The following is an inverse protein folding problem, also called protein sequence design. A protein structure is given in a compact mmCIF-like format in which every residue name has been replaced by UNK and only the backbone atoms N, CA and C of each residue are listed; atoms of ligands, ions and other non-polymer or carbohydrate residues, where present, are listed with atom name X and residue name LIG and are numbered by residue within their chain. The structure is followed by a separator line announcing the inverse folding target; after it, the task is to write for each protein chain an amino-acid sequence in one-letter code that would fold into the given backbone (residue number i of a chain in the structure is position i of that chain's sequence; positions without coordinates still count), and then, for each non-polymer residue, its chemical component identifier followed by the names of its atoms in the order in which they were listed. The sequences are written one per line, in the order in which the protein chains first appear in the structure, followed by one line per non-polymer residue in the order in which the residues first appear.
data_IF_469595756262
#
_entry.id   IF_469595756262
#
_cell.length_a   1.000
_cell.length_b   1.000
_cell.length_c   1.000
_cell.angle_alpha   90.00
_cell.angle_beta   90.00
_cell.angle_gamma   90.00
#
_symmetry.space_group_name_H-M   'P 1'
#
loop_
_entity.id
_entity.type
_entity.pdbx_description
1 polymer ?
#
# COMPACT_ATOMS: atom_id res chain seq x y z
N UNK A 1 -0.97 -43.77 -51.44
CA UNK A 1 -1.02 -43.83 -49.76
C UNK A 1 0.01 -42.84 -49.13
N UNK A 2 -0.35 -42.74 -48.20
CA UNK A 2 -0.40 -40.80 -47.72
C UNK A 2 1.09 -40.49 -47.50
N UNK A 3 2.24 -39.83 -47.37
CA UNK A 3 3.00 -39.44 -47.01
C UNK A 3 2.69 -38.14 -45.76
N UNK A 4 2.54 -38.49 -44.61
CA UNK A 4 2.37 -37.50 -43.29
C UNK A 4 3.68 -36.93 -43.19
N UNK A 5 3.53 -35.48 -43.23
CA UNK A 5 4.12 -34.14 -43.33
C UNK A 5 4.26 -33.89 -41.79
N UNK A 6 5.54 -34.50 -41.22
CA UNK A 6 5.74 -33.63 -39.89
C UNK A 6 6.34 -32.29 -40.12
N UNK A 7 4.71 -31.69 -39.52
CA UNK A 7 4.77 -30.07 -39.74
C UNK A 7 5.91 -29.64 -38.03
N UNK A 8 7.00 -29.76 -38.04
CA UNK A 8 7.35 -29.25 -37.04
C UNK A 8 7.05 -27.67 -36.69
N UNK A 9 5.95 -27.06 -36.04
CA UNK A 9 5.77 -26.07 -35.26
C UNK A 9 6.58 -25.41 -34.68
N UNK A 10 7.61 -24.72 -35.59
CA UNK A 10 8.47 -23.61 -34.58
C UNK A 10 7.69 -22.87 -33.87
N UNK A 11 7.58 -22.90 -32.49
CA UNK A 11 6.55 -22.12 -31.72
C UNK A 11 8.01 -20.97 -32.18
N UNK A 12 7.52 -19.83 -32.59
CA UNK A 12 8.68 -18.38 -32.81
C UNK A 12 7.95 -18.15 -31.35
N UNK A 13 8.73 -18.31 -29.97
CA UNK A 13 9.03 -17.70 -28.78
C UNK A 13 9.34 -15.90 -29.05
N UNK A 14 8.15 -14.84 -29.34
CA UNK A 14 8.44 -13.99 -29.42
C UNK A 14 9.39 -13.74 -27.49
N UNK A 15 10.31 -12.85 -27.31
CA UNK A 15 11.10 -12.86 -26.60
C UNK A 15 10.35 -12.22 -25.04
N UNK A 16 10.51 -12.59 -24.38
CA UNK A 16 9.20 -11.88 -23.24
C UNK A 16 9.91 -11.25 -22.84
N UNK A 17 10.39 -9.87 -22.91
CA UNK A 17 11.24 -8.64 -22.26
C UNK A 17 10.80 -8.46 -20.91
N UNK A 18 9.76 -8.71 -20.43
CA UNK A 18 9.31 -9.12 -18.94
C UNK A 18 10.61 -9.81 -18.15
N UNK A 19 10.04 -11.23 -19.06
CA UNK A 19 10.79 -12.47 -18.18
C UNK A 19 12.62 -11.74 -18.04
N UNK A 20 12.61 -11.63 -19.15
CA UNK A 20 14.53 -11.54 -19.54
C UNK A 20 14.72 -10.12 -18.26
N UNK A 21 14.08 -9.32 -18.26
CA UNK A 21 14.51 -8.09 -17.43
C UNK A 21 14.03 -8.84 -15.91
N UNK A 22 13.48 -9.80 -15.62
CA UNK A 22 13.36 -11.10 -14.18
C UNK A 22 14.83 -11.61 -14.45
N UNK A 23 15.31 -12.22 -15.15
CA UNK A 23 16.33 -13.24 -15.50
C UNK A 23 17.74 -12.00 -15.17
N UNK A 24 17.46 -11.05 -15.29
CA UNK A 24 18.63 -10.09 -15.54
C UNK A 24 18.72 -9.24 -14.13
N UNK A 25 18.60 -9.59 -13.67
CA UNK A 25 18.42 -8.41 -12.52
C UNK A 25 19.80 -7.71 -11.85
N UNK A 26 19.69 -6.03 -12.46
CA UNK A 26 21.13 -5.44 -11.79
C UNK A 26 21.20 -5.20 -10.40
N UNK A 27 22.39 -6.05 -10.02
CA UNK A 27 23.16 -5.79 -8.94
C UNK A 27 23.18 -4.93 -7.98
N UNK A 28 22.19 -3.40 -8.62
CA UNK A 28 21.94 -2.53 -7.20
C UNK A 28 21.16 -2.71 -6.92
N UNK A 29 20.03 -3.16 -7.50
CA UNK A 29 18.48 -3.37 -6.93
C UNK A 29 18.69 -4.92 -6.05
N UNK A 30 19.40 -5.66 -6.44
CA UNK A 30 19.52 -6.72 -5.51
C UNK A 30 20.34 -6.31 -4.13
N UNK A 31 21.23 -5.61 -4.44
CA UNK A 31 21.61 -4.68 -2.77
C UNK A 31 20.51 -3.84 -2.00
N UNK A 32 19.47 -3.15 -3.01
CA UNK A 32 18.66 -2.54 -2.52
C UNK A 32 17.46 -3.80 -1.65
N UNK A 33 17.17 -4.89 -2.15
CA UNK A 33 16.66 -5.87 -1.49
C UNK A 33 17.18 -6.57 0.14
N UNK A 34 18.26 -6.58 -0.25
CA UNK A 34 19.07 -7.12 0.79
C UNK A 34 19.12 -6.40 1.90
N UNK A 35 18.98 -4.75 1.46
CA UNK A 35 19.31 -3.67 2.87
C UNK A 35 17.60 -3.47 3.40
N UNK A 36 16.30 -3.46 2.27
CA UNK A 36 15.22 -3.70 3.31
C UNK A 36 14.95 -5.01 3.96
N UNK A 37 15.72 -6.33 3.74
CA UNK A 37 15.13 -7.89 4.43
C UNK A 37 16.19 -7.54 5.48
N UNK A 38 17.59 -6.92 5.82
CA UNK A 38 18.35 -6.58 6.94
C UNK A 38 17.33 -5.63 7.69
N UNK A 39 16.86 -4.44 7.55
CA UNK A 39 16.52 -3.68 8.00
C UNK A 39 14.75 -4.30 8.09
N UNK A 40 14.25 -5.17 8.25
CA UNK A 40 13.07 -6.09 7.98
C UNK A 40 13.02 -7.20 9.23
N UNK A 41 14.28 -7.29 9.22
CA UNK A 41 14.84 -8.67 10.23
C UNK A 41 15.63 -7.70 10.85
N UNK A 42 16.21 -6.78 11.42
CA UNK A 42 16.18 -5.91 12.96
C UNK A 42 14.62 -5.42 13.39
N UNK A 43 14.06 -4.89 12.63
CA UNK A 43 12.44 -4.75 12.82
C UNK A 43 11.99 -5.73 14.11
N UNK A 44 12.18 -6.81 12.85
CA UNK A 44 11.21 -8.69 13.76
C UNK A 44 12.20 -8.53 14.60
N UNK A 45 13.27 -8.98 14.65
CA UNK A 45 13.81 -9.39 16.35
C UNK A 45 13.89 -8.25 17.04
N UNK A 46 13.92 -6.84 17.17
CA UNK A 46 13.95 -5.53 17.99
C UNK A 46 12.71 -5.29 18.22
N UNK A 47 11.65 -5.24 17.65
CA UNK A 47 10.67 -4.41 17.70
C UNK A 47 9.59 -4.95 18.87
N UNK A 48 9.86 -5.45 20.04
CA UNK A 48 9.36 -5.69 21.71
C UNK A 48 8.76 -4.01 21.58
N UNK A 49 8.17 -3.58 20.64
CA UNK A 49 7.53 -2.11 20.97
C UNK A 49 6.12 -2.65 22.18
N UNK A 50 5.97 -1.83 23.23
CA UNK A 50 4.70 -1.42 24.11
C UNK A 50 3.69 -1.42 23.19
N UNK A 51 2.47 -2.15 23.79
CA UNK A 51 1.61 -1.66 22.39
C UNK A 51 0.73 -0.40 22.44
N UNK A 52 1.20 0.69 23.50
CA UNK A 52 0.86 1.73 23.32
C UNK A 52 2.13 2.89 22.37
N UNK A 53 3.20 2.47 22.24
CA UNK A 53 4.23 2.46 21.09
C UNK A 53 3.39 2.36 19.82
N UNK A 54 3.40 1.07 19.53
CA UNK A 54 2.96 0.73 18.58
C UNK A 54 1.62 1.25 17.78
N UNK A 55 0.56 1.63 18.94
CA UNK A 55 -0.77 2.19 18.28
C UNK A 55 -0.26 4.21 17.99
N UNK A 56 0.97 4.22 18.57
CA UNK A 56 1.09 5.73 18.02
C UNK A 56 1.70 5.43 16.82
N UNK A 57 2.33 4.67 16.51
CA UNK A 57 3.32 4.46 15.86
C UNK A 57 2.03 4.27 14.29
N UNK A 58 1.13 3.40 14.51
CA UNK A 58 0.04 3.47 13.39
C UNK A 58 -0.67 4.40 13.28
N UNK A 59 -0.89 5.01 14.11
CA UNK A 59 -1.50 6.07 13.66
C UNK A 59 -0.42 7.14 13.02
N UNK A 60 0.63 7.39 13.81
CA UNK A 60 1.21 8.35 12.70
C UNK A 60 1.42 8.04 11.02
N UNK A 61 1.74 6.20 10.76
CA UNK A 61 1.58 5.96 9.05
C UNK A 61 0.54 5.88 8.87
N UNK A 62 -0.89 5.76 9.83
CA UNK A 62 -2.00 6.11 8.34
C UNK A 62 -1.90 7.47 8.61
N UNK A 63 -1.67 8.43 9.34
CA UNK A 63 -1.99 9.93 8.80
C UNK A 63 -1.39 10.36 8.20
N UNK A 64 0.49 9.94 7.69
CA UNK A 64 0.94 10.25 6.86
C UNK A 64 1.02 9.91 5.91
N UNK A 65 0.82 8.74 5.30
CA UNK A 65 0.74 7.81 3.97
C UNK A 65 -0.72 8.35 3.54
N UNK A 66 -1.82 8.50 4.29
CA UNK A 66 -3.24 9.02 3.84
C UNK A 66 -2.67 10.25 3.14
N UNK A 67 -1.92 11.47 4.15
CA UNK A 67 -1.83 12.78 3.69
C UNK A 67 -0.49 12.45 2.54
N UNK A 68 0.27 11.62 2.30
CA UNK A 68 1.10 11.52 1.46
C UNK A 68 0.23 11.33 -0.23
N UNK A 69 -0.28 10.59 -0.27
CA UNK A 69 -1.14 9.76 -1.09
C UNK A 69 -2.09 11.59 -1.73
N UNK A 70 -3.21 11.23 -0.85
CA UNK A 70 -3.76 12.51 -1.14
C UNK A 70 -3.14 13.73 -1.65
N UNK A 71 -2.09 14.24 -1.11
CA UNK A 71 -1.13 15.59 -1.52
C UNK A 71 -0.71 14.93 -3.04
N UNK A 72 -0.02 13.74 -3.51
CA UNK A 72 -0.06 13.44 -4.45
C UNK A 72 -1.28 13.79 -5.95
N UNK A 73 -2.07 13.56 -5.30
CA UNK A 73 -3.35 13.75 -5.80
C UNK A 73 -3.81 15.18 -6.05
N UNK A 74 -3.14 16.16 -5.10
CA UNK A 74 -3.52 17.52 -5.36
C UNK A 74 -4.15 18.12 -3.99
N UNK A 75 -4.67 17.17 -3.20
CA UNK A 75 -5.04 17.57 -1.81
C UNK A 75 -4.31 18.48 -0.76
N UNK A 76 -5.06 19.39 0.02
CA UNK A 76 -4.49 20.74 0.24
C UNK A 76 -4.37 20.45 2.13
N UNK A 77 -4.66 19.23 2.67
CA UNK A 77 -4.53 19.08 4.17
C UNK A 77 -3.36 18.97 4.66
N UNK A 78 -3.40 19.35 5.73
CA UNK A 78 -1.99 18.82 6.83
C UNK A 78 -2.37 17.99 7.63
N UNK A 79 -0.90 17.25 8.07
CA UNK A 79 -1.61 16.08 8.88
C UNK A 79 -1.57 16.35 9.98
N UNK A 80 -1.97 17.10 10.47
CA UNK A 80 -2.57 18.06 11.74
C UNK A 80 -4.26 17.95 11.38
N UNK A 81 -4.54 18.35 10.38
CA UNK A 81 -6.31 18.38 9.78
C UNK A 81 -6.01 17.10 9.90
N UNK A 82 -6.17 16.01 9.42
CA UNK A 82 -5.95 14.63 9.02
C UNK A 82 -5.91 13.90 10.13
N UNK A 83 -5.56 14.53 11.34
CA UNK A 83 -5.76 13.53 12.62
C UNK A 83 -6.37 14.20 12.80
N UNK A 84 -7.15 15.73 12.93
CA UNK A 84 -8.19 16.32 13.75
C UNK A 84 -9.30 15.43 13.28
N UNK A 85 -9.51 15.46 11.94
CA UNK A 85 -10.35 14.43 10.65
C UNK A 85 -10.60 12.96 12.24
N UNK A 86 -9.79 12.18 11.78
CA UNK A 86 -9.39 11.08 12.40
C UNK A 86 -9.72 10.90 13.49
N UNK A 87 -9.57 11.88 14.80
CA UNK A 87 -10.30 11.73 16.48
C UNK A 87 -11.73 12.15 16.14
N UNK A 88 -12.94 12.33 14.74
CA UNK A 88 -14.12 12.57 14.77
C UNK A 88 -14.09 13.90 15.05
N UNK A 89 -13.26 15.25 15.10
CA UNK A 89 -13.69 16.36 15.79
C UNK A 89 -14.13 17.04 14.28
N UNK A 90 -15.06 17.31 14.64
CA UNK A 90 -16.37 18.21 13.30
C UNK A 90 -15.22 19.27 12.81
N UNK A 91 -14.27 19.26 11.88
CA UNK A 91 -14.30 20.61 11.35
C UNK A 91 -15.39 21.29 10.71
N UNK A 92 -16.17 21.63 11.23
CA UNK A 92 -17.67 22.72 10.78
C UNK A 92 -17.31 22.81 9.20
N UNK A 93 -18.38 22.87 8.29
CA UNK A 93 -17.76 22.74 7.03
C UNK A 93 -17.11 21.48 6.28
N UNK A 94 -17.90 20.55 5.83
CA UNK A 94 -17.22 19.41 4.91
C UNK A 94 -18.47 19.46 3.77
N UNK A 95 -17.72 19.63 2.68
CA UNK A 95 -18.20 19.80 1.73
C UNK A 95 -17.32 19.04 0.26
N UNK A 96 -15.72 18.84 0.87
CA UNK A 96 -14.70 18.28 0.14
C UNK A 96 -14.66 17.39 0.07
N UNK A 97 -14.63 16.60 -1.85
CA UNK A 97 -13.78 15.60 -1.99
C UNK A 97 -12.76 15.18 -1.04
N UNK A 98 -11.68 15.52 -0.88
CA UNK A 98 -10.23 15.81 0.08
C UNK A 98 -10.62 14.61 1.20
N UNK A 99 -11.93 15.07 1.94
CA UNK A 99 -12.09 14.60 2.88
C UNK A 99 -12.87 13.34 3.43
N UNK A 100 -13.61 12.90 1.99
CA UNK A 100 -14.43 11.58 1.46
C UNK A 100 -12.90 10.61 1.27
N UNK A 101 -11.54 11.18 0.43
CA UNK A 101 -10.91 10.36 0.37
C UNK A 101 -9.98 10.07 1.20
N UNK A 102 -9.63 11.29 2.13
CA UNK A 102 -8.68 10.38 3.46
C UNK A 102 -9.52 9.50 4.47
N UNK A 103 -10.86 9.78 4.46
CA UNK A 103 -11.49 8.90 5.14
C UNK A 103 -11.50 7.52 4.66
N UNK A 104 -11.78 7.35 3.62
CA UNK A 104 -11.89 6.34 2.92
C UNK A 104 -10.43 5.52 2.99
N UNK A 105 -8.90 6.31 2.93
CA UNK A 105 -7.69 5.41 3.01
C UNK A 105 -7.13 5.59 4.36
N UNK A 106 -8.25 5.90 5.35
CA UNK A 106 -8.00 5.56 6.62
C UNK A 106 -8.97 3.93 7.18
N UNK A 107 -10.04 4.01 6.79
CA UNK A 107 -10.97 2.77 6.54
C UNK A 107 -10.24 1.74 5.44
N UNK A 108 -9.03 2.14 4.89
CA UNK A 108 -8.74 0.70 4.14
C UNK A 108 -7.64 0.32 4.71
N UNK A 109 -6.79 1.23 5.25
CA UNK A 109 -5.55 1.19 5.85
C UNK A 109 -5.22 0.77 7.33
N UNK A 110 -6.51 1.18 8.18
CA UNK A 110 -6.89 1.25 9.78
C UNK A 110 -7.01 0.14 9.87
N UNK A 111 -6.30 -0.98 10.78
CA UNK A 111 -6.45 -2.07 11.34
C UNK A 111 -7.87 -2.07 12.23
N UNK A 112 -8.71 -3.17 11.50
CA UNK A 112 -10.16 -3.32 12.06
C UNK A 112 -10.18 -3.78 13.37
N UNK A 113 -10.86 -2.80 14.08
CA UNK A 113 -11.64 -3.30 15.20
C UNK A 113 -12.21 -4.65 15.38
N UNK A 114 -11.69 -5.71 15.94
CA UNK A 114 -12.16 -6.84 15.91
C UNK A 114 -14.15 -6.51 16.64
N UNK A 115 -14.68 -5.45 17.07
CA UNK A 115 -15.44 -5.11 17.46
C UNK A 115 -16.23 -3.95 16.53
N UNK A 116 -16.67 -4.30 15.69
CA UNK A 116 -17.92 -3.29 15.27
C UNK A 116 -17.96 -3.13 13.75
N UNK A 117 -19.07 -4.29 13.45
CA UNK A 117 -20.05 -4.33 12.18
C UNK A 117 -20.82 -3.20 13.05
N UNK A 118 -20.68 -2.03 12.61
CA UNK A 118 -22.23 -0.95 12.46
C UNK A 118 -22.62 -1.14 11.34
N UNK A 119 -23.50 -1.97 10.26
CA UNK A 119 -24.46 -1.60 9.52
C UNK A 119 -23.92 -0.27 8.55
N UNK A 120 -23.55 -0.33 7.09
CA UNK A 120 -23.57 1.06 5.83
C UNK A 120 -25.22 1.13 6.45
N UNK A 121 -25.76 2.48 6.44
CA UNK A 121 -26.72 2.43 5.58
C UNK A 121 -26.87 2.90 4.32
N UNK A 122 -27.59 1.64 4.11
CA UNK A 122 -28.52 2.32 2.82
C UNK A 122 -29.06 3.89 2.74
N UNK A 123 -28.65 4.06 0.98
CA UNK A 123 -29.49 5.51 0.75
C UNK A 123 -31.19 4.76 0.56
#
# INVERSE_FOLDING_TARGET
MAKDAKKTTEKHIVPDNFSKRIENIPASVVSKIAKIDELKGQWISGARLSPQVLGRLERSVLITSTGASTRIEGARMSDADIEKLMRGISIQKFTNRDKQEVRGYYELLAPRPLISLQPKCAI
#
